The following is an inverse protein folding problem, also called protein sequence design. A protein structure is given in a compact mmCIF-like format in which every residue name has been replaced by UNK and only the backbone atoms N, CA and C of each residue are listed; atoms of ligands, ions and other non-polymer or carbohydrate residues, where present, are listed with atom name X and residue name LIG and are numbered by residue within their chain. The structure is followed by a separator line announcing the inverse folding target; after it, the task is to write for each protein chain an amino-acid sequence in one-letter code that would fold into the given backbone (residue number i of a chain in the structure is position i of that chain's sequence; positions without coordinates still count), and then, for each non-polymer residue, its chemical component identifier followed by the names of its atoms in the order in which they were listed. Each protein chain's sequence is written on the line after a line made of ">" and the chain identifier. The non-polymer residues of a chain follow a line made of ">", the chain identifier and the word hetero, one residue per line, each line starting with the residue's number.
data_IF_875413796396
#
_entry.id   IF_875413796396
#
_cell.length_a   1.000
_cell.length_b   1.000
_cell.length_c   1.000
_cell.angle_alpha   90.00
_cell.angle_beta   90.00
_cell.angle_gamma   90.00
#
_symmetry.space_group_name_H-M   'P 1'
#
loop_
_entity.id
_entity.type
_entity.pdbx_description
1 polymer ?
#
# COMPACT_ATOMS: atom_id res chain seq x y z
N UNK A 1 13.34 24.69 -14.22
CA UNK A 1 13.77 23.54 -14.30
C UNK A 1 14.03 23.01 -15.79
N UNK A 2 15.61 22.05 -15.15
CA UNK A 2 16.54 21.89 -16.95
C UNK A 2 15.99 20.15 -16.65
N UNK A 3 16.16 19.65 -17.87
CA UNK A 3 16.06 18.34 -17.67
C UNK A 3 17.84 17.34 -18.53
N UNK A 4 18.13 16.61 -18.30
CA UNK A 4 19.26 15.93 -18.91
C UNK A 4 19.16 14.69 -19.87
N UNK A 5 17.92 14.45 -19.82
CA UNK A 5 17.38 13.44 -20.76
C UNK A 5 15.87 13.82 -20.35
N UNK A 6 14.94 12.89 -21.99
CA UNK A 6 13.55 12.97 -21.95
C UNK A 6 12.96 11.79 -20.77
N UNK A 7 12.03 12.32 -19.87
CA UNK A 7 11.54 11.52 -19.18
C UNK A 7 10.18 10.58 -19.71
N UNK A 8 9.99 9.49 -19.71
CA UNK A 8 9.18 9.00 -19.92
C UNK A 8 8.16 8.02 -19.52
N UNK A 9 6.70 8.11 -20.00
CA UNK A 9 5.68 7.58 -18.74
C UNK A 9 4.74 6.77 -20.16
N UNK A 10 4.31 5.45 -19.67
CA UNK A 10 4.01 4.75 -20.59
C UNK A 10 2.94 3.55 -19.78
N UNK A 11 1.59 4.19 -20.11
CA UNK A 11 0.86 3.08 -19.35
C UNK A 11 -0.30 2.34 -20.58
N UNK A 12 -0.37 0.77 -20.32
CA UNK A 12 -1.49 0.23 -21.21
C UNK A 12 -2.13 -0.52 -20.09
N UNK A 13 -2.93 -0.37 -20.35
CA UNK A 13 -3.89 -0.77 -19.69
C UNK A 13 -5.42 -1.77 -20.60
N UNK A 14 -5.32 -3.14 -20.40
CA UNK A 14 -6.28 -4.05 -21.14
C UNK A 14 -7.33 -5.10 -19.92
N UNK A 15 -7.93 -5.61 -20.90
CA UNK A 15 -9.27 -6.36 -20.12
C UNK A 15 -10.39 -6.38 -20.95
N UNK A 16 -11.02 -7.65 -19.68
CA UNK A 16 -12.42 -8.62 -20.79
C UNK A 16 -13.04 -8.95 -19.03
N UNK A 17 -14.86 -8.49 -19.92
CA UNK A 17 -15.67 -8.79 -18.68
C UNK A 17 -16.78 -9.40 -19.42
N UNK A 18 -17.31 -10.62 -18.77
CA UNK A 18 -18.52 -10.76 -19.33
C UNK A 18 -19.45 -11.13 -18.12
N UNK A 19 -20.67 -10.81 -18.60
CA UNK A 19 -21.93 -10.81 -17.55
C UNK A 19 -23.07 -12.35 -18.33
N UNK A 20 -23.75 -12.75 -17.04
CA UNK A 20 -24.99 -13.31 -17.76
C UNK A 20 -25.84 -13.58 -16.91
N UNK A 21 -27.13 -13.03 -17.01
CA UNK A 21 -27.76 -13.00 -16.38
C UNK A 21 -29.14 -14.43 -16.59
N UNK A 22 -29.57 -15.32 -15.95
CA UNK A 22 -30.34 -16.31 -16.19
C UNK A 22 -31.55 -16.29 -15.25
N UNK A 23 -32.55 -15.81 -15.82
CA UNK A 23 -34.01 -16.56 -15.11
C UNK A 23 -34.50 -17.38 -15.31
N UNK A 24 -34.85 -17.59 -13.63
CA UNK A 24 -34.56 -19.28 -13.11
C UNK A 24 -36.79 -19.28 -12.69
N UNK A 25 -37.34 -18.02 -13.00
CA UNK A 25 -38.78 -17.75 -12.47
C UNK A 25 -38.67 -17.06 -11.62
N UNK A 26 -38.51 -17.45 -10.36
CA UNK A 26 -38.74 -16.50 -8.75
C UNK A 26 -37.08 -15.68 -8.56
N UNK A 27 -36.25 -16.22 -9.09
CA UNK A 27 -35.03 -15.51 -8.87
C UNK A 27 -34.49 -15.43 -10.16
N UNK A 28 -32.99 -14.89 -9.98
CA UNK A 28 -32.08 -14.62 -11.60
C UNK A 28 -30.66 -14.96 -10.86
N UNK A 29 -30.06 -16.11 -11.29
CA UNK A 29 -28.70 -15.92 -11.39
C UNK A 29 -27.96 -15.24 -12.37
N UNK A 30 -26.82 -14.41 -11.33
CA UNK A 30 -25.82 -13.72 -12.39
C UNK A 30 -24.89 -14.33 -12.01
N UNK A 31 -23.78 -14.40 -13.11
CA UNK A 31 -22.39 -14.66 -12.97
C UNK A 31 -21.58 -13.42 -14.27
N UNK A 32 -20.52 -13.02 -13.34
CA UNK A 32 -19.76 -12.15 -13.54
C UNK A 32 -18.09 -12.39 -13.18
N UNK A 33 -17.83 -12.41 -14.61
CA UNK A 33 -16.25 -12.85 -14.75
C UNK A 33 -15.20 -11.48 -15.17
N UNK A 34 -14.56 -11.35 -14.54
CA UNK A 34 -13.40 -10.50 -15.19
C UNK A 34 -11.88 -10.82 -15.07
N UNK A 35 -11.23 -9.99 -16.15
CA UNK A 35 -9.72 -10.29 -16.09
C UNK A 35 -9.47 -9.08 -16.68
N UNK A 36 -8.51 -8.43 -15.87
CA UNK A 36 -7.70 -7.15 -15.96
C UNK A 36 -6.64 -7.18 -15.82
N UNK A 37 -5.42 -6.45 -16.88
CA UNK A 37 -3.98 -6.03 -16.72
C UNK A 37 -3.67 -4.69 -17.22
N UNK A 38 -2.88 -4.14 -16.34
CA UNK A 38 -2.24 -2.76 -16.46
C UNK A 38 -0.36 -3.20 -16.03
N UNK A 39 -0.40 -1.87 -17.04
CA UNK A 39 1.64 -2.48 -17.16
C UNK A 39 1.65 -0.81 -17.16
N UNK A 40 2.84 -0.24 -16.09
CA UNK A 40 2.57 1.17 -15.67
C UNK A 40 4.37 1.20 -16.35
N UNK A 41 5.05 1.55 -17.10
CA UNK A 41 6.64 1.90 -16.98
C UNK A 41 7.08 3.47 -17.27
N UNK A 42 7.79 3.81 -16.46
CA UNK A 42 7.63 5.04 -16.33
C UNK A 42 9.62 5.03 -15.95
N UNK A 43 9.95 6.19 -16.42
CA UNK A 43 11.64 6.73 -16.97
C UNK A 43 11.76 8.31 -16.35
N UNK A 44 12.26 8.69 -15.31
CA UNK A 44 11.72 10.26 -14.67
C UNK A 44 13.47 11.16 -14.65
N UNK A 45 13.72 11.96 -15.22
CA UNK A 45 14.50 12.58 -14.66
C UNK A 45 14.16 13.65 -13.33
N UNK A 46 14.88 13.01 -12.23
CA UNK A 46 14.07 13.54 -11.37
C UNK A 46 14.87 14.41 -10.27
N UNK A 47 16.38 14.69 -10.62
CA UNK A 47 17.22 16.21 -10.05
C UNK A 47 16.92 17.25 -10.06
N UNK A 48 16.19 17.36 -11.18
CA UNK A 48 15.26 18.48 -11.81
C UNK A 48 16.58 20.09 -12.38
N UNK A 49 18.09 19.96 -12.73
CA UNK A 49 18.89 20.27 -13.06
C UNK A 49 19.60 19.60 -14.17
N UNK A 50 20.29 20.36 -15.35
CA UNK A 50 20.72 19.87 -16.45
C UNK A 50 22.13 19.12 -16.04
N UNK A 51 22.84 19.12 -15.08
CA UNK A 51 23.61 17.98 -14.69
C UNK A 51 22.96 16.45 -14.89
N UNK A 52 23.64 15.83 -15.00
CA UNK A 52 23.34 14.56 -14.66
C UNK A 52 24.12 13.62 -13.32
N UNK A 53 23.07 13.97 -12.53
CA UNK A 53 23.14 13.74 -11.17
C UNK A 53 22.37 11.81 -11.32
N UNK A 54 21.10 11.93 -12.04
CA UNK A 54 20.60 10.34 -11.73
C UNK A 54 20.42 10.20 -13.19
N UNK A 55 21.32 9.00 -14.14
CA UNK A 55 20.96 8.85 -15.76
C UNK A 55 20.19 7.49 -15.34
N UNK A 56 19.29 7.85 -13.95
CA UNK A 56 18.32 6.39 -14.30
C UNK A 56 17.52 6.72 -12.95
N UNK A 57 16.24 6.65 -13.26
CA UNK A 57 15.31 6.62 -11.77
C UNK A 57 13.57 5.91 -12.40
N UNK A 58 14.37 4.58 -13.00
CA UNK A 58 12.88 4.15 -13.63
C UNK A 58 12.23 3.37 -12.17
N UNK A 59 10.98 3.28 -13.08
CA UNK A 59 9.34 1.84 -12.11
C UNK A 59 8.87 1.09 -13.54
N UNK A 60 8.78 0.24 -13.08
CA UNK A 60 7.97 -0.36 -13.81
C UNK A 60 6.82 -1.34 -12.78
N UNK A 61 5.23 -1.40 -12.88
CA UNK A 61 4.46 -1.93 -12.63
C UNK A 61 3.77 -3.00 -13.19
N UNK A 62 3.41 -3.75 -12.83
CA UNK A 62 2.73 -4.80 -13.65
C UNK A 62 1.82 -5.49 -12.57
N UNK A 63 -0.05 -5.35 -13.00
CA UNK A 63 -0.80 -5.97 -12.50
C UNK A 63 -1.93 -6.71 -13.26
N UNK A 64 -1.75 -7.72 -12.89
CA UNK A 64 -2.79 -9.19 -13.49
C UNK A 64 -3.79 -8.93 -12.17
N UNK A 65 -5.23 -9.00 -12.68
CA UNK A 65 -5.95 -8.78 -11.69
C UNK A 65 -7.24 -10.38 -12.35
N UNK A 66 -7.76 -10.99 -11.99
CA UNK A 66 -8.65 -11.99 -11.99
C UNK A 66 -10.14 -11.59 -10.81
N UNK A 67 -11.10 -11.32 -11.55
CA UNK A 67 -12.45 -11.39 -10.35
C UNK A 67 -13.30 -12.64 -10.80
N UNK A 68 -14.50 -13.25 -9.95
CA UNK A 68 -15.46 -14.39 -10.25
C UNK A 68 -16.50 -13.67 -9.47
N UNK A 69 -17.40 -13.29 -9.50
CA UNK A 69 -18.74 -13.33 -8.92
C UNK A 69 -19.65 -14.27 -8.98
N UNK A 70 -20.33 -15.10 -8.69
CA UNK A 70 -21.73 -15.41 -8.83
C UNK A 70 -22.88 -14.96 -8.03
N UNK A 71 -23.84 -14.47 -8.14
CA UNK A 71 -25.18 -14.34 -7.11
C UNK A 71 -26.45 -15.10 -7.74
N UNK A 72 -27.23 -15.42 -6.57
CA UNK A 72 -28.93 -15.48 -6.76
C UNK A 72 -29.61 -14.50 -5.92
N UNK A 73 -30.30 -14.27 -6.73
CA UNK A 73 -31.49 -12.56 -5.92
C UNK A 73 -32.69 -13.22 -6.56
N UNK A 74 -33.48 -13.23 -5.88
CA UNK A 74 -35.15 -12.88 -5.65
C UNK A 74 -35.85 -12.11 -6.24
N UNK A 75 -36.63 -12.75 -7.01
CA UNK A 75 -37.76 -11.82 -8.14
C UNK A 75 -39.08 -11.98 -7.92
N UNK A 76 -39.26 -12.57 -6.71
CA UNK A 76 -40.77 -12.59 -6.45
C UNK A 76 -41.64 -11.52 -5.70
N UNK A 77 -42.71 -11.52 -5.90
CA UNK A 77 -43.41 -10.52 -4.93
C UNK A 77 -43.85 -10.58 -3.49
N UNK A 78 -43.04 -11.15 -2.43
CA UNK A 78 -43.04 -12.03 -1.50
C UNK A 78 -42.68 -10.61 -0.68
N UNK A 79 -43.10 -10.91 1.32
CA UNK A 79 -42.55 -9.66 1.72
C UNK A 79 -41.25 -9.86 2.10
N UNK A 80 -40.57 -10.85 1.37
CA UNK A 80 -39.39 -10.82 1.76
C UNK A 80 -38.13 -11.14 0.23
N UNK A 81 -37.81 -10.21 -0.16
CA UNK A 81 -36.25 -10.23 -0.98
C UNK A 81 -35.06 -10.68 -0.33
N UNK A 82 -34.85 -11.23 -1.03
CA UNK A 82 -33.19 -11.67 -0.95
C UNK A 82 -31.97 -11.82 -2.07
N UNK A 83 -30.71 -11.88 -1.58
CA UNK A 83 -29.61 -11.88 -2.63
C UNK A 83 -28.60 -12.93 -1.60
N UNK A 84 -27.77 -13.42 -2.02
CA UNK A 84 -26.62 -14.43 -1.84
C UNK A 84 -25.74 -14.74 -2.81
N UNK A 85 -24.50 -14.58 -2.14
CA UNK A 85 -23.42 -14.99 -3.14
C UNK A 85 -21.97 -15.01 -2.90
N UNK A 86 -20.85 -15.47 -3.99
CA UNK A 86 -19.58 -15.52 -3.65
C UNK A 86 -19.20 -15.03 -4.37
N UNK A 87 -17.75 -14.36 -4.23
CA UNK A 87 -16.65 -13.29 -5.18
C UNK A 87 -15.76 -14.30 -4.36
N UNK A 88 -14.78 -14.44 -5.85
CA UNK A 88 -13.37 -14.44 -5.62
C UNK A 88 -12.68 -13.29 -6.38
N UNK A 89 -11.51 -12.88 -5.62
CA UNK A 89 -10.40 -12.56 -6.28
C UNK A 89 -8.93 -12.82 -6.24
N UNK A 90 -8.01 -12.42 -7.50
CA UNK A 90 -6.90 -12.73 -7.58
C UNK A 90 -6.06 -12.10 -7.92
N UNK A 91 -5.11 -11.77 -7.24
CA UNK A 91 -4.46 -10.40 -7.95
C UNK A 91 -2.55 -10.81 -7.95
N UNK A 92 -1.72 -10.56 -9.02
CA UNK A 92 -0.65 -10.40 -8.88
C UNK A 92 0.37 -8.90 -9.08
N UNK A 93 1.04 -8.46 -8.36
CA UNK A 93 1.60 -7.61 -8.15
C UNK A 93 2.68 -7.85 -8.00
N UNK A 94 3.56 -7.04 -9.51
CA UNK A 94 5.18 -7.11 -9.62
C UNK A 94 5.68 -5.41 -10.00
N UNK A 95 7.12 -5.08 -8.99
CA UNK A 95 7.20 -4.01 -9.22
C UNK A 95 8.65 -3.33 -9.44
N UNK A 96 9.40 -3.34 -10.47
CA UNK A 96 10.81 -3.38 -10.49
C UNK A 96 11.09 -1.51 -10.42
N UNK A 97 12.07 -1.25 -9.27
CA UNK A 97 12.69 -0.16 -9.40
C UNK A 97 14.05 0.06 -9.79
N UNK A 98 14.33 0.88 -10.37
CA UNK A 98 15.86 1.25 -10.58
C UNK A 98 16.57 2.81 -10.55
N UNK A 99 17.58 2.96 -9.59
CA UNK A 99 18.10 4.21 -9.36
C UNK A 99 19.55 4.34 -9.42
N UNK A 100 19.98 4.98 -10.34
CA UNK A 100 21.50 5.11 -10.73
C UNK A 100 21.81 6.56 -10.86
N UNK A 101 22.89 6.71 -10.16
CA UNK A 101 24.07 7.61 -10.44
C UNK A 101 24.22 8.24 -11.79
N UNK A 102 24.66 9.47 -11.98
CA UNK A 102 24.61 9.78 -13.73
C UNK A 102 26.43 10.32 -13.39
N UNK A 103 26.65 11.19 -14.40
CA UNK A 103 28.24 11.75 -14.56
C UNK A 103 29.04 12.78 -13.58
N UNK A 104 27.68 13.29 -13.18
CA UNK A 104 28.24 14.32 -12.62
C UNK A 104 27.75 14.45 -11.04
N UNK A 105 27.50 12.67 -10.67
CA UNK A 105 27.14 12.76 -8.97
C UNK A 105 28.23 12.68 -8.16
N UNK A 106 29.31 11.96 -8.41
CA UNK A 106 30.52 12.18 -7.76
C UNK A 106 31.21 13.93 -7.32
N UNK A 107 30.82 14.72 -8.38
CA UNK A 107 31.00 15.88 -8.50
C UNK A 107 30.18 16.64 -6.99
N UNK A 108 28.77 16.40 -7.13
CA UNK A 108 27.92 16.56 -6.71
C UNK A 108 28.02 16.31 -5.37
N UNK A 109 28.19 14.78 -4.62
CA UNK A 109 28.39 14.49 -3.88
C UNK A 109 29.88 14.44 -2.88
N UNK A 110 30.88 15.18 -3.57
CA UNK A 110 32.30 15.94 -3.25
C UNK A 110 31.53 17.42 -2.45
N UNK A 111 30.41 18.02 -2.99
CA UNK A 111 30.37 18.89 -2.37
C UNK A 111 29.46 18.96 -1.21
N UNK A 112 28.76 17.46 -0.89
CA UNK A 112 28.39 17.12 -0.26
C UNK A 112 28.84 16.85 1.20
N UNK A 113 30.13 15.62 0.81
CA UNK A 113 31.35 15.71 1.86
C UNK A 113 32.17 16.57 2.48
N UNK A 114 32.22 17.77 1.23
CA UNK A 114 32.87 19.23 1.86
C UNK A 114 32.12 19.44 2.92
N UNK A 115 30.89 19.70 2.93
CA UNK A 115 29.75 20.28 3.28
C UNK A 115 29.64 19.67 4.70
N UNK A 116 29.52 18.23 4.77
CA UNK A 116 29.04 17.58 5.82
C UNK A 116 31.22 17.47 6.87
N UNK A 117 31.93 17.92 6.22
CA UNK A 117 33.31 17.69 6.98
C UNK A 117 33.86 19.52 7.18
N UNK A 118 33.39 20.41 6.68
CA UNK A 118 33.61 21.64 6.90
C UNK A 118 34.95 22.01 6.13
N UNK A 119 34.42 21.31 4.69
CA UNK A 119 35.93 21.16 4.06
C UNK A 119 37.34 20.76 4.17
N UNK A 120 37.28 19.70 5.33
CA UNK A 120 38.12 19.14 5.82
C UNK A 120 38.74 17.99 4.74
N UNK A 121 37.46 17.24 4.14
CA UNK A 121 37.79 16.02 3.89
C UNK A 121 37.19 16.32 1.97
N UNK A 122 37.68 15.28 0.96
CA UNK A 122 37.72 15.24 -0.27
C UNK A 122 37.56 14.11 -0.34
N UNK A 123 36.86 14.01 -1.35
CA UNK A 123 36.43 12.72 -2.14
C UNK A 123 37.40 11.39 -2.19
N UNK A 124 38.22 11.83 -2.88
CA UNK A 124 39.77 11.45 -2.89
C UNK A 124 40.67 10.88 -1.57
N UNK A 125 40.62 11.69 -0.82
CA UNK A 125 41.40 11.62 0.62
C UNK A 125 40.28 10.85 1.40
N UNK A 126 38.96 11.31 1.35
CA UNK A 126 38.24 10.03 1.97
C UNK A 126 38.46 8.66 1.71
N UNK A 127 38.51 8.27 -0.11
CA UNK A 127 39.03 7.06 -0.45
C UNK A 127 40.22 6.57 0.06
N UNK A 128 40.85 7.32 0.00
CA UNK A 128 42.72 6.80 0.73
C UNK A 128 42.57 6.78 2.07
N UNK A 129 41.57 7.57 2.84
CA UNK A 129 41.80 7.00 4.09
C UNK A 129 40.75 5.28 4.43
N UNK A 130 40.22 5.20 3.74
CA UNK A 130 38.86 3.59 3.51
C UNK A 130 39.71 3.03 2.86
N UNK A 131 40.70 2.79 2.41
CA UNK A 131 41.46 1.77 1.64
C UNK A 131 41.93 0.57 2.56
N UNK A 132 41.95 0.47 3.68
CA UNK A 132 42.17 -0.25 4.27
C UNK A 132 40.97 -1.40 4.78
N UNK A 133 39.78 -0.53 4.41
CA UNK A 133 38.51 -1.38 4.17
C UNK A 133 37.95 -1.48 3.30
N UNK A 134 38.88 -2.01 2.26
CA UNK A 134 38.83 -2.18 0.94
C UNK A 134 37.79 -1.05 0.09
N UNK A 135 37.69 -0.20 0.12
CA UNK A 135 37.79 1.12 -0.87
C UNK A 135 38.67 1.46 -1.78
N UNK A 136 38.46 1.40 -2.80
CA UNK A 136 39.59 1.30 -4.37
C UNK A 136 39.39 2.81 -4.64
N UNK A 137 40.33 3.84 -4.89
CA UNK A 137 40.52 5.34 -5.44
C UNK A 137 39.27 5.37 -6.75
N UNK A 138 38.83 6.24 -6.55
CA UNK A 138 37.67 6.15 -7.74
C UNK A 138 36.29 5.21 -7.61
N UNK A 139 35.75 4.67 -6.98
CA UNK A 139 34.85 3.92 -6.21
C UNK A 139 33.49 4.69 -5.58
N UNK A 140 34.10 5.81 -4.80
CA UNK A 140 32.69 6.15 -3.94
C UNK A 140 32.11 7.06 -5.17
N UNK A 141 30.38 7.10 -5.04
CA UNK A 141 29.82 7.83 -5.32
C UNK A 141 29.96 7.71 -7.17
N UNK A 142 30.38 6.54 -7.75
CA UNK A 142 30.71 6.11 -9.16
C UNK A 142 29.61 6.15 -10.07
N UNK A 143 29.61 7.00 -11.00
CA UNK A 143 28.55 6.41 -12.14
C UNK A 143 28.09 5.51 -12.55
N UNK A 144 26.72 4.84 -12.44
CA UNK A 144 26.17 3.91 -12.67
C UNK A 144 26.52 2.69 -11.56
N UNK A 145 26.40 3.20 -10.15
CA UNK A 145 26.48 3.18 -8.78
C UNK A 145 24.47 3.36 -8.61
N UNK A 146 23.98 2.39 -8.13
CA UNK A 146 23.14 2.66 -7.59
C UNK A 146 21.83 1.67 -7.10
N UNK A 147 20.65 1.93 -7.08
CA UNK A 147 20.12 0.47 -6.86
C UNK A 147 19.28 -0.14 -7.52
N UNK A 148 18.74 -1.63 -7.50
CA UNK A 148 18.19 -2.17 -8.28
C UNK A 148 17.17 -2.89 -7.12
N UNK A 149 15.72 -2.98 -7.18
CA UNK A 149 14.65 -3.70 -6.39
C UNK A 149 13.56 -4.10 -7.30
N UNK A 150 13.16 -5.42 -6.91
CA UNK A 150 12.06 -5.72 -7.11
C UNK A 150 11.13 -5.92 -5.60
N UNK A 151 9.73 -5.80 -6.20
CA UNK A 151 8.65 -5.75 -4.41
C UNK A 151 7.75 -6.49 -5.69
N UNK A 152 7.14 -7.77 -4.86
CA UNK A 152 5.56 -8.06 -5.26
C UNK A 152 5.02 -8.61 -4.41
N UNK A 153 3.49 -8.81 -4.62
CA UNK A 153 3.02 -9.77 -4.25
C UNK A 153 1.62 -10.33 -4.60
N UNK A 154 1.09 -11.38 -4.79
CA UNK A 154 0.08 -12.34 -4.63
C UNK A 154 -0.82 -11.85 -3.93
N UNK A 155 -2.16 -11.63 -4.23
CA UNK A 155 -3.35 -11.58 -3.63
C UNK A 155 -4.68 -12.61 -3.32
N UNK A 156 -4.80 -13.62 -3.09
CA UNK A 156 -6.02 -13.66 -3.38
C UNK A 156 -7.12 -13.93 -1.91
N UNK A 157 -8.29 -13.57 -2.21
CA UNK A 157 -9.29 -12.97 -1.52
C UNK A 157 -10.87 -13.99 -2.17
N UNK A 158 -11.66 -14.65 -1.20
CA UNK A 158 -13.04 -14.71 -1.64
C UNK A 158 -14.03 -14.58 -0.35
N UNK A 159 -14.90 -14.32 -0.56
CA UNK A 159 -16.26 -13.96 0.23
C UNK A 159 -17.38 -14.60 -0.13
N UNK A 160 -17.95 -14.74 1.37
CA UNK A 160 -19.28 -15.37 0.87
C UNK A 160 -20.70 -14.18 1.44
N UNK A 161 -21.08 -14.02 0.38
CA UNK A 161 -22.03 -12.83 1.45
C UNK A 161 -23.55 -13.10 1.17
N UNK A 162 -24.62 -12.03 1.91
CA UNK A 162 -25.86 -12.22 1.46
C UNK A 162 -26.53 -11.15 2.25
N UNK A 163 -27.97 -10.32 1.65
CA UNK A 163 -28.69 -9.55 2.43
C UNK A 163 -30.17 -10.02 2.40
N UNK A 164 -31.34 -9.77 3.10
CA UNK A 164 -32.58 -9.99 3.21
C UNK A 164 -33.26 -8.71 3.65
N UNK A 165 -34.43 -8.42 3.15
CA UNK A 165 -35.46 -7.31 2.89
C UNK A 165 -36.39 -7.71 3.05
N UNK A 166 -36.88 -7.39 4.40
CA UNK A 166 -38.46 -8.05 4.84
C UNK A 166 -39.28 -6.90 5.20
N UNK A 167 -40.29 -6.37 3.92
CA UNK A 167 -41.28 -5.69 4.45
C UNK A 167 -42.51 -5.97 4.96
N UNK A 168 -41.83 -5.73 6.10
CA UNK A 168 -42.97 -5.82 7.51
C UNK A 168 -44.21 -5.07 7.32
N UNK A 169 -44.32 -4.52 6.56
CA UNK A 169 -45.50 -3.31 6.07
C UNK A 169 -45.43 -3.17 4.82
N UNK A 170 -46.33 -2.68 4.24
CA UNK A 170 -46.56 -1.67 2.79
C UNK A 170 -45.31 -0.55 2.95
N UNK A 171 -45.02 0.24 4.61
CA UNK A 171 -44.52 0.93 4.38
C UNK A 171 -42.94 1.29 5.35
N UNK A 172 -42.60 -0.45 6.09
CA UNK A 172 -41.72 -0.66 6.78
C UNK A 172 -40.52 -1.69 6.14
N UNK A 173 -39.20 -1.35 6.06
CA UNK A 173 -38.68 -2.31 5.21
C UNK A 173 -37.44 -2.81 6.30
N UNK A 174 -37.25 -3.68 6.81
CA UNK A 174 -35.90 -3.77 7.54
C UNK A 174 -35.18 -4.68 6.74
N UNK A 175 -33.71 -4.36 6.63
CA UNK A 175 -32.60 -4.97 6.14
C UNK A 175 -31.54 -6.03 6.97
N UNK A 176 -31.21 -6.57 7.03
CA UNK A 176 -30.08 -7.53 7.36
C UNK A 176 -28.81 -8.03 6.34
N UNK A 177 -27.71 -7.60 5.98
CA UNK A 177 -26.71 -8.13 5.21
C UNK A 177 -25.47 -8.70 5.93
N UNK A 178 -24.95 -9.76 5.40
CA UNK A 178 -23.86 -9.97 5.87
C UNK A 178 -23.17 -10.44 5.20
N UNK A 179 -21.55 -10.65 5.29
CA UNK A 179 -20.23 -10.62 4.36
C UNK A 179 -19.20 -11.29 5.42
N UNK A 180 -19.17 -12.34 5.01
CA UNK A 180 -17.24 -12.84 5.53
C UNK A 180 -16.54 -13.26 4.42
N UNK A 181 -15.22 -12.20 4.68
CA UNK A 181 -14.44 -12.62 3.80
C UNK A 181 -13.24 -12.91 4.40
N UNK A 182 -12.31 -13.84 3.42
CA UNK A 182 -10.73 -13.93 3.88
C UNK A 182 -9.80 -13.61 2.78
N UNK A 183 -8.46 -12.81 3.01
CA UNK A 183 -8.03 -12.71 2.25
C UNK A 183 -6.43 -12.93 2.51
N UNK A 184 -5.68 -13.42 1.67
CA UNK A 184 -4.38 -13.87 1.65
C UNK A 184 -3.44 -13.49 1.16
N UNK A 185 -2.27 -12.82 1.47
CA UNK A 185 -1.27 -12.26 0.74
C UNK A 185 0.24 -12.73 1.15
N UNK A 186 0.99 -13.16 -0.41
CA UNK A 186 2.09 -13.49 -0.23
C UNK A 186 3.25 -12.58 -0.88
N UNK A 187 3.73 -11.99 -0.04
CA UNK A 187 4.89 -10.35 -0.36
C UNK A 187 5.76 -10.54 -0.48
N UNK A 188 6.58 -10.27 -1.65
CA UNK A 188 8.12 -10.35 -1.69
C UNK A 188 9.01 -9.17 -1.80
N UNK A 189 10.13 -8.90 -1.06
CA UNK A 189 10.92 -7.74 -1.48
C UNK A 189 12.62 -7.82 -1.66
N UNK A 190 13.26 -7.93 -2.57
CA UNK A 190 14.67 -7.89 -2.73
C UNK A 190 15.23 -6.45 -2.99
N UNK A 191 16.61 -6.48 -2.89
CA UNK A 191 17.02 -4.78 -3.06
C UNK A 191 18.46 -4.91 -3.12
N UNK A 192 19.09 -5.09 -4.37
CA UNK A 192 20.57 -4.71 -4.40
C UNK A 192 21.11 -3.15 -4.59
N UNK A 193 22.33 -3.60 -3.97
CA UNK A 193 22.58 -1.55 -3.85
C UNK A 193 24.21 -2.36 -4.49
N UNK A 194 24.59 -1.40 -5.35
CA UNK A 194 25.80 -1.08 -5.81
C UNK A 194 26.65 0.16 -5.42
N UNK A 195 25.83 1.01 -4.73
CA UNK A 195 26.50 1.87 -4.21
C UNK A 195 27.57 1.63 -2.96
N UNK A 196 28.93 1.59 -3.55
CA UNK A 196 30.24 1.61 -2.52
C UNK A 196 30.01 1.87 -0.94
N UNK A 197 29.54 3.49 -0.89
CA UNK A 197 29.34 4.36 0.12
C UNK A 197 28.37 3.69 1.05
N UNK A 198 27.36 3.53 0.75
CA UNK A 198 26.55 3.29 1.45
C UNK A 198 26.00 1.62 1.81
N UNK A 199 27.18 1.03 1.16
CA UNK A 199 27.50 -0.59 1.84
C UNK A 199 28.49 -0.49 3.13
N UNK A 200 29.19 0.72 3.28
CA UNK A 200 30.04 0.75 3.87
C UNK A 200 29.59 0.64 5.37
N UNK A 201 30.07 -0.40 6.60
CA UNK A 201 29.79 -0.05 7.97
C UNK A 201 30.47 1.36 8.69
N UNK A 202 29.96 2.61 8.56
CA UNK A 202 30.55 3.64 8.75
C UNK A 202 30.79 3.41 10.22
N UNK A 203 29.73 3.16 11.52
CA UNK A 203 30.47 2.85 12.59
C UNK A 203 30.99 1.69 13.13
N UNK A 204 30.90 0.66 12.85
CA UNK A 204 32.55 0.46 13.03
C UNK A 204 33.81 0.72 12.05
N UNK A 205 33.55 0.99 11.02
CA UNK A 205 35.05 2.04 10.34
C UNK A 205 35.72 3.01 11.74
N UNK A 206 34.34 3.64 12.18
CA UNK A 206 34.92 4.91 12.72
C UNK A 206 35.55 4.28 13.99
N UNK A 207 34.88 3.13 14.54
CA UNK A 207 35.97 2.73 16.04
C UNK A 207 37.08 2.40 15.70
N UNK A 208 37.47 1.49 14.71
CA UNK A 208 38.56 0.48 14.08
C UNK A 208 39.60 1.79 13.64
N UNK A 209 39.20 2.59 12.54
CA UNK A 209 40.20 3.80 12.42
C UNK A 209 40.13 5.13 13.33
N UNK A 210 39.50 5.26 14.71
CA UNK A 210 39.43 6.05 15.64
C UNK A 210 39.03 7.22 15.00
N UNK A 211 38.43 7.45 14.02
CA UNK A 211 38.07 8.72 13.10
C UNK A 211 36.48 9.05 13.42
N UNK A 212 35.50 9.57 14.00
CA UNK A 212 34.38 10.17 14.51
C UNK A 212 33.94 10.86 13.64
N UNK A 213 34.73 11.51 12.46
CA UNK A 213 34.06 12.30 11.51
C UNK A 213 32.98 11.38 10.87
N UNK A 214 33.85 10.24 10.31
CA UNK A 214 33.00 9.17 9.68
C UNK A 214 31.57 9.12 9.92
N UNK A 215 30.99 9.39 11.36
CA UNK A 215 29.43 8.97 11.58
C UNK A 215 29.03 10.08 11.04
N UNK A 216 29.86 11.62 11.00
CA UNK A 216 29.18 12.51 10.26
C UNK A 216 28.83 12.65 8.73
N UNK A 217 28.80 11.41 7.85
CA UNK A 217 28.88 10.91 6.44
C UNK A 217 27.95 9.85 6.23
N UNK A 218 27.49 9.63 7.42
CA UNK A 218 26.13 8.42 7.28
C UNK A 218 25.07 9.22 6.77
N UNK A 219 24.62 10.74 7.02
CA UNK A 219 23.47 10.68 6.14
C UNK A 219 23.41 11.02 4.88
N UNK A 220 24.91 10.42 4.55
CA UNK A 220 25.26 10.40 2.90
C UNK A 220 25.10 9.39 2.15
N UNK A 221 24.82 8.10 3.01
CA UNK A 221 24.35 6.91 2.87
C UNK A 221 23.26 6.81 2.02
N UNK A 222 22.73 6.89 0.54
CA UNK A 222 21.60 7.65 0.16
C UNK A 222 21.03 5.86 -0.04
N UNK A 223 21.70 5.11 -0.54
CA UNK A 223 21.12 3.77 -1.33
C UNK A 223 21.70 2.45 -0.43
N UNK A 224 21.47 2.47 1.08
CA UNK A 224 22.23 1.44 1.61
C UNK A 224 21.72 -0.10 1.06
N UNK A 225 22.47 -0.72 1.43
CA UNK A 225 21.71 -2.59 1.11
C UNK A 225 20.85 -2.99 2.72
N UNK A 226 20.06 -3.44 2.10
CA UNK A 226 18.85 -3.96 3.22
C UNK A 226 17.99 -5.10 2.76
N UNK A 227 17.92 -5.97 4.30
CA UNK A 227 17.11 -7.54 3.66
C UNK A 227 16.38 -7.52 3.20
N UNK A 228 16.03 -8.54 2.14
CA UNK A 228 15.29 -9.02 1.11
C UNK A 228 13.86 -9.54 2.43
N UNK A 229 12.69 -9.62 1.98
CA UNK A 229 12.07 -10.80 2.24
C UNK A 229 11.43 -11.66 1.19
N UNK A 230 10.95 -12.96 1.47
CA UNK A 230 10.79 -13.62 2.60
C UNK A 230 12.14 -13.76 3.75
N UNK A 231 12.23 -14.19 4.52
CA UNK A 231 13.41 -14.37 5.47
C UNK A 231 12.88 -14.86 6.62
N UNK A 232 13.99 -15.54 7.58
CA UNK A 232 13.72 -16.36 8.45
C UNK A 232 12.49 -15.96 9.84
N UNK A 233 12.52 -14.22 9.54
CA UNK A 233 12.10 -13.73 10.96
C UNK A 233 10.01 -13.11 10.56
N UNK A 234 10.15 -12.68 8.82
CA UNK A 234 9.36 -12.07 8.16
C UNK A 234 9.11 -13.05 6.60
N UNK A 235 8.09 -13.69 7.12
CA UNK A 235 7.81 -14.70 6.18
C UNK A 235 7.04 -14.03 4.29
N UNK A 236 6.41 -12.88 4.49
CA UNK A 236 5.78 -11.87 3.50
C UNK A 236 4.49 -12.62 3.38
N UNK A 237 3.86 -13.92 4.46
CA UNK A 237 2.41 -13.86 4.31
C UNK A 237 1.72 -13.47 5.39
N UNK A 238 0.87 -13.20 4.80
CA UNK A 238 -0.62 -12.45 5.67
C UNK A 238 -1.92 -13.01 5.49
N UNK A 239 -2.64 -13.15 6.55
CA UNK A 239 -3.82 -14.08 5.95
C UNK A 239 -5.05 -13.31 6.91
N UNK A 240 -5.47 -12.52 6.47
CA UNK A 240 -7.04 -12.00 7.45
C UNK A 240 -8.46 -12.88 6.91
N UNK A 241 -9.27 -12.63 7.85
CA UNK A 241 -10.63 -13.06 7.66
C UNK A 241 -11.82 -12.23 8.65
N UNK A 242 -12.48 -11.64 7.91
CA UNK A 242 -13.66 -10.59 8.67
C UNK A 242 -15.28 -11.28 8.43
N UNK A 243 -16.30 -11.14 9.57
CA UNK A 243 -17.62 -11.15 9.28
C UNK A 243 -17.76 -9.91 9.54
N UNK A 244 -18.45 -9.48 8.46
CA UNK A 244 -18.77 -7.79 8.01
C UNK A 244 -20.77 -7.43 8.03
N UNK A 245 -21.07 -7.25 8.45
CA UNK A 245 -22.71 -7.04 9.00
C UNK A 245 -23.13 -5.47 8.69
N UNK A 246 -24.45 -5.66 8.11
CA UNK A 246 -25.28 -4.01 8.17
C UNK A 246 -26.17 -4.78 8.27
N UNK A 247 -27.45 -3.67 9.50
CA UNK A 247 -28.59 -3.05 9.58
C UNK A 247 -29.25 -2.31 8.76
N UNK A 248 -30.05 -2.39 8.19
CA UNK A 248 -31.07 -0.94 7.47
C UNK A 248 -32.47 -0.96 8.60
N UNK A 249 -33.11 -0.05 8.61
CA UNK A 249 -34.88 0.64 9.12
C UNK A 249 -35.10 1.59 7.97
N UNK A 250 -35.74 1.24 6.96
CA UNK A 250 -36.47 2.21 6.29
C UNK A 250 -37.91 2.55 6.75
N UNK A 251 -38.53 3.87 6.19
CA UNK A 251 -39.84 4.18 6.77
C UNK A 251 -40.36 5.01 5.69
N UNK A 252 -41.63 4.57 4.72
CA UNK A 252 -42.07 5.11 4.20
C UNK A 252 -43.16 6.08 4.36
N UNK A 253 -42.72 7.62 5.04
CA UNK A 253 -43.06 8.06 5.86
C UNK A 253 -44.50 8.75 5.17
N UNK A 254 -44.40 9.35 3.38
CA UNK A 254 -45.41 9.29 2.68
C UNK A 254 -44.90 8.60 1.14
N UNK A 255 -45.60 8.93 0.34
CA UNK A 255 -45.28 8.45 -0.53
C UNK A 255 -43.89 9.36 -1.53
N UNK A 256 -43.93 10.14 -0.85
CA UNK A 256 -42.52 11.22 -1.34
C UNK A 256 -41.81 11.36 -0.51
N UNK A 257 -41.45 10.28 0.58
CA UNK A 257 -40.77 10.72 1.64
C UNK A 257 -40.47 9.74 2.51
N UNK A 258 -38.84 9.19 1.92
CA UNK A 258 -38.51 7.61 2.63
C UNK A 258 -37.82 8.37 4.21
N UNK A 259 -37.34 7.88 5.16
CA UNK A 259 -36.42 7.87 6.21
C UNK A 259 -35.81 6.55 6.91
N UNK A 260 -34.68 6.70 6.96
CA UNK A 260 -33.86 5.88 7.15
C UNK A 260 -32.94 6.23 8.27
N UNK A 261 -32.78 4.50 9.20
CA UNK A 261 -31.32 4.42 9.89
C UNK A 261 -30.36 2.94 9.70
N UNK A 262 -29.12 3.47 9.62
CA UNK A 262 -28.94 2.12 9.23
C UNK A 262 -27.26 2.08 10.02
N UNK A 263 -26.83 0.75 10.86
CA UNK A 263 -25.36 0.43 10.82
C UNK A 263 -24.83 -0.58 10.31
N UNK A 264 -23.48 -0.60 10.06
CA UNK A 264 -22.47 -1.09 9.10
C UNK A 264 -20.92 -1.42 9.94
N UNK A 265 -20.85 -2.80 9.37
CA UNK A 265 -19.29 -2.43 9.58
C UNK A 265 -18.75 -2.95 8.79
N UNK A 266 -16.82 -2.58 8.41
CA UNK A 266 -16.52 -2.80 6.95
C UNK A 266 -15.02 -3.48 8.18
N UNK A 267 -14.19 -4.09 6.25
CA UNK A 267 -12.93 -4.63 7.04
C UNK A 267 -11.64 -4.54 5.82
N UNK A 268 -10.81 -3.78 5.69
CA UNK A 268 -9.57 -4.02 5.46
C UNK A 268 -8.43 -4.79 5.68
N UNK A 269 -8.07 -5.44 4.90
CA UNK A 269 -6.73 -6.63 5.04
C UNK A 269 -5.70 -5.90 5.15
N UNK A 270 -5.00 -6.86 5.83
CA UNK A 270 -3.44 -6.18 6.41
C UNK A 270 -2.61 -5.81 4.94
N UNK A 271 -1.96 -4.52 4.64
CA UNK A 271 -1.34 -3.95 3.24
C UNK A 271 0.39 -4.29 3.94
N UNK A 272 0.56 -4.42 2.74
CA UNK A 272 2.63 -4.86 2.70
C UNK A 272 3.08 -3.22 2.17
N UNK A 273 4.50 -3.13 2.87
CA UNK A 273 4.77 -2.02 2.48
C UNK A 273 6.01 -2.36 1.24
N UNK A 274 5.23 -2.35 -0.23
CA UNK A 274 6.25 -2.61 -1.23
C UNK A 274 6.88 -1.64 -2.14
N UNK A 275 7.77 -0.82 -0.87
CA UNK A 275 8.81 -0.23 -1.45
C UNK A 275 10.27 -0.08 -0.53
N UNK A 276 11.01 0.68 -1.43
CA UNK A 276 12.29 1.07 -0.91
C UNK A 276 12.08 2.07 0.78
N UNK A 277 10.96 2.56 0.96
CA UNK A 277 11.12 3.15 2.30
C UNK A 277 10.84 2.19 3.17
N UNK A 278 10.73 0.53 3.00
CA UNK A 278 10.43 -0.53 4.17
C UNK A 278 11.64 -1.12 4.17
N UNK A 279 12.88 -0.44 4.87
CA UNK A 279 14.01 -0.82 4.53
C UNK A 279 15.06 -0.90 6.01
N UNK A 280 14.81 -2.11 6.86
CA UNK A 280 15.19 -2.92 7.65
C UNK A 280 16.68 -3.08 7.35
N UNK A 281 17.54 -2.96 7.98
CA UNK A 281 19.32 -3.20 7.75
C UNK A 281 19.18 -4.59 8.44
N UNK A 282 20.42 -5.07 7.78
CA UNK A 282 20.46 -6.54 7.87
C UNK A 282 21.29 -6.73 9.23
N UNK A 283 22.04 -5.27 9.82
CA UNK A 283 22.01 -5.81 11.16
C UNK A 283 21.83 -5.80 12.21
N UNK A 284 19.95 -5.40 11.89
CA UNK A 284 18.90 -6.14 12.93
C UNK A 284 18.77 -7.22 12.61
N UNK A 285 19.08 -8.21 11.78
CA UNK A 285 18.21 -9.75 11.36
C UNK A 285 20.44 -10.47 12.30
N UNK A 286 19.23 -11.40 13.33
CA UNK A 286 19.90 -12.74 13.81
C UNK A 286 19.42 -13.41 12.85
N UNK A 287 20.81 -14.51 12.22
CA UNK A 287 19.75 -15.72 11.45
C UNK A 287 20.01 -16.87 12.79
N UNK A 288 18.42 -18.00 12.47
CA UNK A 288 18.45 -18.81 13.67
C UNK A 288 19.42 -19.81 13.31
N UNK A 289 19.62 -19.96 14.95
CA UNK A 289 20.73 -21.18 15.15
C UNK A 289 20.31 -22.36 16.42
N UNK A 290 20.38 -23.16 16.13
CA UNK A 290 19.95 -24.29 14.87
C UNK A 290 20.13 -23.95 13.70
N UNK A 291 19.90 -24.40 12.86
CA UNK A 291 18.91 -23.80 11.18
C UNK A 291 17.17 -23.94 11.15
N UNK A 292 16.88 -24.79 12.07
CA UNK A 292 15.68 -25.01 12.58
C UNK A 292 15.11 -23.82 13.57
N UNK A 293 15.45 -23.36 14.18
CA UNK A 293 14.93 -21.99 15.11
C UNK A 293 15.07 -20.86 14.06
N UNK A 294 13.62 -20.00 14.33
CA UNK A 294 13.70 -18.69 13.45
C UNK A 294 14.39 -17.78 13.65
N UNK A 295 15.04 -16.68 12.71
CA UNK A 295 15.65 -15.81 13.21
C UNK A 295 15.44 -14.77 14.25
N UNK A 296 16.09 -13.90 14.14
CA UNK A 296 15.25 -12.85 15.44
C UNK A 296 15.59 -11.74 15.06
N UNK A 297 15.53 -10.17 15.37
CA UNK A 297 15.21 -8.85 15.12
C UNK A 297 15.30 -8.61 16.84
N UNK A 298 16.89 -8.56 17.14
CA UNK A 298 16.96 -7.37 18.38
C UNK A 298 16.08 -6.44 18.70
N UNK A 299 16.18 -5.59 17.89
CA UNK A 299 15.35 -4.22 18.01
C UNK A 299 13.81 -4.51 18.43
N UNK A 300 13.14 -5.45 16.99
CA UNK A 300 11.85 -5.47 17.70
C UNK A 300 11.48 -6.53 19.10
N UNK A 301 12.37 -7.17 19.44
CA UNK A 301 12.01 -8.05 20.58
C UNK A 301 12.53 -8.00 21.24
N UNK A 302 13.23 -6.76 21.88
CA UNK A 302 13.43 -5.43 22.72
C UNK A 302 12.23 -4.29 22.87
N UNK A 303 11.06 -4.75 22.16
CA UNK A 303 10.00 -3.65 21.65
C UNK A 303 10.01 -2.44 21.30
N UNK A 304 11.73 -2.26 20.54
CA UNK A 304 12.09 -0.50 20.26
C UNK A 304 11.91 -0.81 18.49
N UNK A 305 11.14 -1.50 17.78
CA UNK A 305 10.86 -1.52 16.58
C UNK A 305 9.84 -0.02 16.26
N UNK A 306 10.76 0.42 15.00
CA UNK A 306 10.48 1.18 14.10
C UNK A 306 9.51 0.48 12.63
N UNK A 307 8.40 1.05 12.83
CA UNK A 307 7.65 0.44 11.70
C UNK A 307 8.26 0.39 10.12
N UNK A 308 8.00 -0.15 9.65
CA UNK A 308 8.89 0.14 7.81
C UNK A 308 10.73 0.15 8.24
N UNK A 309 11.43 0.07 9.23
CA UNK A 309 12.55 -0.01 9.14
C UNK A 309 13.07 -0.86 10.21
N UNK A 310 12.42 -1.36 11.05
CA UNK A 310 12.59 -3.08 11.07
C UNK A 310 11.86 -4.24 10.90
N UNK A 311 12.93 -5.52 10.95
CA UNK A 311 12.61 -6.47 10.49
C UNK A 311 11.21 -6.96 11.19
N UNK A 312 10.19 -7.31 10.01
CA UNK A 312 8.97 -8.02 10.79
C UNK A 312 7.93 -6.81 10.58
N UNK A 313 8.09 -5.60 10.09
CA UNK A 313 7.45 -4.67 10.54
C UNK A 313 6.75 -3.80 9.21
N UNK A 314 7.23 -4.69 8.17
CA UNK A 314 7.15 -3.96 6.76
C UNK A 314 5.36 -4.23 6.26
N UNK A 315 4.92 -4.08 7.48
CA UNK A 315 2.96 -3.86 7.04
C UNK A 315 2.41 -3.22 8.06
N UNK A 316 0.87 -2.85 7.71
CA UNK A 316 -0.17 -2.61 8.89
C UNK A 316 -0.89 -3.72 9.01
N UNK A 317 -1.65 -3.86 9.83
CA UNK A 317 -2.52 -4.81 10.02
C UNK A 317 -3.50 -4.14 10.06
N UNK A 318 -4.73 -5.33 9.84
CA UNK A 318 -6.34 -5.12 9.17
C UNK A 318 -6.81 -3.74 9.60
N UNK A 319 -7.51 -3.27 8.89
CA UNK A 319 -8.60 -2.40 9.46
C UNK A 319 -10.10 -2.25 9.93
N UNK A 320 -10.86 -1.86 11.16
CA UNK A 320 -12.00 -2.03 11.12
C UNK A 320 -12.68 -0.86 11.29
N UNK A 321 -13.71 -1.04 10.19
CA UNK A 321 -14.91 0.07 10.02
C UNK A 321 -16.38 0.14 10.71
N UNK A 322 -16.82 1.35 11.37
CA UNK A 322 -18.37 1.27 11.56
C UNK A 322 -19.22 2.56 11.47
N UNK A 323 -19.73 2.11 10.58
CA UNK A 323 -20.72 3.20 10.13
C UNK A 323 -22.44 3.14 10.56
N UNK A 324 -22.37 4.40 11.20
CA UNK A 324 -23.49 4.71 11.77
C UNK A 324 -24.41 6.18 10.88
N UNK A 325 -25.53 5.71 10.28
CA UNK A 325 -26.17 6.70 9.57
C UNK A 325 -27.61 6.86 9.73
N UNK A 326 -28.32 8.32 9.64
CA UNK A 326 -29.30 8.28 9.68
C UNK A 326 -29.66 9.13 8.58
N UNK A 327 -30.53 9.18 7.24
CA UNK A 327 -31.36 10.06 6.52
C UNK A 327 -32.65 10.00 6.44
N UNK A 328 -32.97 11.14 5.35
CA UNK A 328 -33.97 11.28 4.68
C UNK A 328 -34.39 11.56 3.16
N UNK A 329 -35.17 11.25 2.40
CA UNK A 329 -34.98 11.19 0.75
C UNK A 329 -36.01 11.66 0.82
N UNK A 330 -36.51 12.84 -0.23
CA UNK A 330 -37.56 13.37 -0.21
C UNK A 330 -37.90 13.79 -1.96
N UNK A 331 -38.59 12.88 -2.80
CA UNK A 331 -38.68 12.97 -4.18
C UNK A 331 -40.30 13.23 -4.39
N UNK A 332 -40.37 13.84 -5.41
CA UNK A 332 -41.34 14.56 -6.51
C UNK A 332 -40.57 14.83 -7.92
N UNK A 333 -41.75 15.03 -8.48
CA UNK A 333 -41.71 14.84 -10.26
C UNK A 333 -40.59 15.87 -10.73
N UNK A 334 -40.74 17.23 -10.02
CA UNK A 334 -39.54 18.32 -9.88
C UNK A 334 -38.37 18.45 -9.44
N UNK A 335 -38.47 18.02 -8.75
CA UNK A 335 -37.05 18.10 -7.45
C UNK A 335 -36.68 16.71 -6.51
N UNK A 336 -35.68 15.87 -5.92
CA UNK A 336 -35.59 15.18 -5.31
C UNK A 336 -34.17 16.20 -4.33
N UNK A 337 -34.37 15.42 -3.30
CA UNK A 337 -33.32 15.87 -1.70
C UNK A 337 -33.08 14.84 -1.22
N UNK A 338 -31.75 14.53 -0.88
CA UNK A 338 -31.24 13.63 -0.17
C UNK A 338 -30.86 13.92 0.91
N UNK A 339 -30.73 13.74 2.49
CA UNK A 339 -29.32 14.47 3.49
C UNK A 339 -29.81 13.17 4.55
N UNK A 340 -28.34 13.14 4.57
CA UNK A 340 -27.67 12.10 5.73
C UNK A 340 -26.93 12.64 6.58
N UNK A 341 -27.28 12.45 7.68
CA UNK A 341 -26.16 13.02 8.79
C UNK A 341 -25.16 11.33 9.41
N UNK A 342 -24.24 11.26 9.27
CA UNK A 342 -22.91 9.79 9.51
C UNK A 342 -22.26 10.20 10.67
N UNK A 343 -21.78 8.96 11.47
CA UNK A 343 -20.68 8.91 12.30
C UNK A 343 -20.00 7.18 11.69
N UNK A 344 -18.72 7.63 11.43
CA UNK A 344 -17.69 7.14 11.17
C UNK A 344 -16.63 6.86 12.03
N UNK A 345 -16.08 5.51 12.23
CA UNK A 345 -14.85 5.19 13.01
C UNK A 345 -14.21 4.10 12.35
N UNK A 346 -12.81 4.19 11.96
CA UNK A 346 -12.13 3.36 11.69
C UNK A 346 -11.07 2.78 12.65
N UNK A 347 -11.19 1.48 13.12
CA UNK A 347 -9.57 1.24 14.28
C UNK A 347 -8.60 0.56 13.24
N UNK A 348 -7.47 0.49 14.09
CA UNK A 348 -6.68 -0.02 13.10
C UNK A 348 -6.10 1.09 11.59
N UNK A 349 -6.78 2.33 11.63
CA UNK A 349 -6.59 3.01 10.53
C UNK A 349 -4.88 2.83 9.51
N UNK A 350 -4.99 2.63 8.44
CA UNK A 350 -4.05 2.35 7.94
C UNK A 350 -3.44 3.45 7.07
N UNK A 351 -2.07 3.92 7.82
CA UNK A 351 -1.99 5.27 7.48
C UNK A 351 -0.26 4.89 6.29
N UNK A 352 -0.05 5.67 5.48
CA UNK A 352 0.93 5.99 4.63
C UNK A 352 1.39 7.57 4.74
N UNK A 353 2.92 7.56 6.08
CA UNK A 353 2.83 8.86 6.47
C UNK A 353 4.01 9.22 6.51
N UNK A 354 4.79 10.63 5.63
CA UNK A 354 5.60 10.85 5.19
C UNK A 354 6.46 11.49 6.62
N UNK A 355 7.79 10.63 6.50
CA UNK A 355 8.81 10.82 7.57
C UNK A 355 9.95 11.78 7.66
N UNK A 356 9.64 12.51 6.25
CA UNK A 356 11.20 13.39 5.53
C UNK A 356 11.77 12.94 4.68
N UNK A 357 12.17 11.72 4.70
CA UNK A 357 13.15 10.89 4.09
C UNK A 357 12.31 9.75 3.51
N UNK A 358 10.93 9.69 3.50
CA UNK A 358 10.15 8.06 3.26
C UNK A 358 8.95 8.16 3.71
N UNK A 359 8.26 7.58 3.16
CA UNK A 359 6.63 6.67 3.78
C UNK A 359 6.43 5.96 4.50
N UNK A 360 6.13 5.78 5.74
CA UNK A 360 5.87 4.33 6.82
C UNK A 360 4.86 4.25 6.56
N UNK A 361 4.28 3.03 6.41
CA UNK A 361 2.80 2.17 6.11
C UNK A 361 2.88 1.84 7.92
N UNK A 362 2.02 2.18 8.40
CA UNK A 362 1.56 2.18 10.09
C UNK A 362 0.08 1.67 10.34
N UNK A 363 -0.06 1.16 11.66
CA UNK A 363 -1.72 1.38 11.76
C UNK A 363 -1.29 2.82 13.05
N UNK A 364 -2.57 3.97 12.21
CA UNK A 364 -2.51 4.84 13.00
C UNK A 364 -3.48 5.12 14.50
N UNK A 365 -4.11 3.86 14.77
CA UNK A 365 -5.17 4.15 15.72
C UNK A 365 -6.39 4.10 15.68
N UNK A 366 -6.95 5.42 15.68
CA UNK A 366 -8.35 5.58 15.32
C UNK A 366 -8.67 6.49 14.74
N UNK A 367 -9.34 6.79 13.34
CA UNK A 367 -9.81 7.89 12.83
C UNK A 367 -11.31 7.97 13.04
N UNK A 368 -12.04 9.08 13.10
CA UNK A 368 -12.93 9.39 13.22
C UNK A 368 -13.93 10.72 12.62
N UNK A 369 -14.85 9.94 12.21
CA UNK A 369 -15.36 11.22 11.27
C UNK A 369 -17.12 11.48 11.05
N UNK A 370 -17.54 12.82 11.00
CA UNK A 370 -18.64 12.82 11.42
C UNK A 370 -19.53 13.60 10.46
N UNK A 371 -20.46 13.93 9.65
CA UNK A 371 -20.81 14.66 8.66
C UNK A 371 -22.13 14.66 8.35
N UNK A 372 -22.39 16.23 7.39
CA UNK A 372 -23.82 15.95 6.70
C UNK A 372 -23.71 16.06 5.60
N UNK A 373 -24.48 15.45 4.55
CA UNK A 373 -24.42 15.34 3.40
C UNK A 373 -26.00 15.88 2.82
N UNK A 374 -25.62 16.27 2.14
CA UNK A 374 -26.91 16.78 1.27
C UNK A 374 -27.09 16.85 -0.48
N UNK A 375 -27.88 15.88 -1.21
CA UNK A 375 -28.06 15.99 -2.71
C UNK A 375 -28.56 16.17 -2.50
N UNK A 376 -29.16 17.36 -3.57
CA UNK A 376 -30.34 18.09 -4.79
C UNK A 376 -30.24 17.95 -5.79
N UNK A 377 -31.23 17.34 -6.62
CA UNK A 377 -31.55 17.89 -7.89
C UNK A 377 -32.86 18.59 -8.07
N UNK A 378 -33.17 19.33 -9.54
CA UNK A 378 -33.97 19.92 -9.55
C UNK A 378 -34.04 20.21 -11.38
N UNK A 379 -35.45 19.65 -11.60
CA UNK A 379 -35.83 19.86 -13.11
C UNK A 379 -36.22 21.27 -13.34
N UNK A 380 -35.63 22.27 -14.08
CA UNK A 380 -35.98 23.31 -14.11
C UNK A 380 -37.14 23.31 -15.62
N UNK A 381 -38.08 23.37 -16.14
CA UNK A 381 -38.86 23.22 -17.17
C UNK A 381 -39.14 24.62 -18.00
#
# INVERSE_FOLDING_TARGET
>A
VAYNFGSTNNIDNGGLSLQGDFDLGNMTLTSITAYRESDLEQNADSDFTSADLLSRNYNATDIETFTQEVRLTSTGDGPIDWMVGGFYFDETVAIKNELFYGADYRGYAGGLVGAATAGTVSVPALEAGLAPFGVQAGSLFAAGQGMSESFGQDNTAWSVFGTVDWHATDRITATVGLNYTEDEKDAYGVVDSTDVFSSLDLVLISTLASNPTLLGLQPLQFLPPFLGFPNSVEDGHSKDDQLTYTFRLAYDATDNLNLYGSYGTGFKATSWNLSRDSRPFSSDFIPGSPVTSPGSSPIRDAGLAVNNLTIGTRFAGPEDATVFEVGAKLAYDSFAVNVALFDQSIEGFQSNTFSGTGFNLTNAGKQSTQGLEVDASWNVT
#
